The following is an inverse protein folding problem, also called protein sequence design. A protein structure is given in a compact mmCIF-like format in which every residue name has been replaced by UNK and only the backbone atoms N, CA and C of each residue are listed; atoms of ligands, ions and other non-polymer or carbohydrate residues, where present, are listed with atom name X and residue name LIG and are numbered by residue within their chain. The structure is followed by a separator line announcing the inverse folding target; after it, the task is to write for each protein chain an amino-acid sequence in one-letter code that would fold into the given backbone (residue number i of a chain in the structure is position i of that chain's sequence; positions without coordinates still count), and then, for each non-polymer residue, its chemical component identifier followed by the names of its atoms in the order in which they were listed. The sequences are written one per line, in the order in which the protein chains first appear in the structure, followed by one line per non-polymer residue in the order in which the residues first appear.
data_IF_715418853763
#
_entry.id   IF_715418853763
#
_cell.length_a   1.000
_cell.length_b   1.000
_cell.length_c   1.000
_cell.angle_alpha   90.00
_cell.angle_beta   90.00
_cell.angle_gamma   90.00
#
_symmetry.space_group_name_H-M   'P 1'
#
loop_
_entity.id
_entity.type
_entity.pdbx_description
1 polymer ?
#
# COMPACT_ATOMS: atom_id res chain seq x y z
N UNK A 1 -21.71 -7.86 -7.68
CA UNK A 1 -19.89 -7.92 -6.61
C UNK A 1 -18.86 -9.21 -7.83
N UNK A 2 -18.09 -8.44 -7.84
CA UNK A 2 -17.04 -9.17 -8.69
C UNK A 2 -15.18 -8.92 -7.81
N UNK A 3 -15.18 -10.42 -7.49
CA UNK A 3 -13.66 -10.20 -6.85
C UNK A 3 -12.83 -10.68 -7.69
N UNK A 4 -11.36 -10.29 -8.03
CA UNK A 4 -10.70 -10.31 -9.26
C UNK A 4 -9.53 -10.47 -7.87
N UNK A 5 -8.75 -11.49 -8.64
CA UNK A 5 -7.21 -11.59 -8.00
C UNK A 5 -6.16 -12.22 -9.31
N UNK A 6 -5.04 -11.82 -8.79
CA UNK A 6 -3.89 -12.37 -9.92
C UNK A 6 -2.74 -12.84 -8.84
N UNK A 7 -2.03 -13.66 -8.57
CA UNK A 7 -0.75 -14.09 -8.41
C UNK A 7 0.56 -13.53 -8.73
N UNK A 8 1.44 -12.90 -8.25
CA UNK A 8 2.46 -12.88 -8.86
C UNK A 8 3.21 -12.95 -8.03
N UNK A 9 4.63 -13.99 -9.16
CA UNK A 9 5.78 -14.53 -8.40
C UNK A 9 6.84 -13.96 -7.74
N UNK A 10 7.64 -14.04 -6.88
CA UNK A 10 9.20 -13.27 -6.57
C UNK A 10 9.72 -13.73 -7.64
N UNK A 11 10.35 -12.53 -8.12
CA UNK A 11 11.56 -11.95 -9.10
C UNK A 11 12.82 -12.25 -8.13
N UNK A 12 14.22 -12.97 -8.79
CA UNK A 12 15.56 -12.89 -8.60
C UNK A 12 16.04 -11.57 -8.84
N UNK A 13 16.70 -10.48 -8.31
CA UNK A 13 17.54 -9.56 -8.60
C UNK A 13 17.70 -9.61 -10.02
N UNK A 14 18.75 -10.71 -9.63
CA UNK A 14 20.19 -11.01 -11.04
C UNK A 14 18.94 -10.97 -12.69
N UNK A 15 17.64 -11.51 -12.13
CA UNK A 15 16.86 -11.56 -13.48
C UNK A 15 16.25 -10.30 -14.07
N UNK A 16 15.75 -9.62 -12.68
CA UNK A 16 14.48 -8.20 -12.84
C UNK A 16 15.78 -7.31 -13.28
N UNK A 17 16.93 -7.60 -13.44
CA UNK A 17 17.64 -6.10 -14.06
C UNK A 17 17.59 -5.93 -15.39
N UNK A 18 17.41 -7.54 -15.93
CA UNK A 18 16.78 -7.64 -17.91
C UNK A 18 15.77 -7.71 -17.98
N UNK A 19 14.96 -7.47 -17.51
CA UNK A 19 13.33 -7.29 -17.60
C UNK A 19 13.22 -6.12 -18.66
N UNK A 20 12.42 -5.91 -19.84
CA UNK A 20 11.99 -4.99 -20.45
C UNK A 20 10.85 -4.74 -19.32
N UNK A 21 10.20 -2.82 -20.24
CA UNK A 21 9.26 -1.98 -19.81
C UNK A 21 7.93 -3.08 -19.09
N UNK A 22 7.67 -3.55 -20.34
CA UNK A 22 6.09 -4.77 -19.95
C UNK A 22 6.24 -5.66 -19.12
N UNK A 23 7.98 -6.71 -18.89
CA UNK A 23 7.81 -7.16 -17.88
C UNK A 23 8.04 -6.39 -16.33
N UNK A 24 8.61 -5.37 -16.19
CA UNK A 24 8.45 -4.80 -15.41
C UNK A 24 7.11 -3.94 -14.85
N UNK A 25 7.01 -3.46 -16.08
CA UNK A 25 5.45 -3.32 -15.27
C UNK A 25 4.51 -4.23 -14.91
N UNK A 26 3.90 -5.77 -15.68
CA UNK A 26 3.76 -6.88 -15.50
C UNK A 26 4.00 -7.17 -13.84
N UNK A 27 5.31 -7.47 -13.68
CA UNK A 27 5.80 -7.90 -12.01
C UNK A 27 5.45 -6.97 -11.20
N UNK A 28 5.31 -5.81 -11.23
CA UNK A 28 5.50 -5.18 -10.26
C UNK A 28 4.68 -3.74 -9.97
N UNK A 29 3.96 -3.12 -10.91
CA UNK A 29 2.65 -2.45 -11.09
C UNK A 29 1.60 -3.11 -11.30
N UNK A 30 1.17 -2.35 -10.14
CA UNK A 30 -1.09 -3.04 -10.43
C UNK A 30 -1.46 -1.87 -10.79
N UNK A 31 -1.79 -1.86 -12.16
CA UNK A 31 -2.67 -0.60 -12.53
C UNK A 31 -3.96 -0.48 -12.22
N UNK A 32 -4.66 -1.78 -11.99
CA UNK A 32 -6.06 -1.26 -11.74
C UNK A 32 -6.34 -1.96 -10.04
N UNK A 33 -6.89 -0.93 -9.47
CA UNK A 33 -7.21 -1.45 -7.98
C UNK A 33 -8.91 -0.93 -7.93
N UNK A 34 -9.02 0.05 -8.52
CA UNK A 34 -10.38 0.54 -8.43
C UNK A 34 -11.75 0.13 -9.46
N UNK A 35 -12.50 -0.29 -9.54
CA UNK A 35 -13.66 -0.30 -10.11
C UNK A 35 -14.57 -0.29 -9.96
N UNK A 36 -15.83 0.13 -10.44
CA UNK A 36 -17.46 -0.04 -9.69
C UNK A 36 -17.84 -1.61 -9.23
N UNK A 37 -18.09 -1.32 -7.91
CA UNK A 37 -18.51 -2.87 -7.64
C UNK A 37 -17.65 -3.95 -7.52
N UNK A 38 -16.70 -3.95 -7.68
CA UNK A 38 -15.30 -4.45 -7.79
C UNK A 38 -14.17 -4.68 -6.39
N UNK A 39 -14.02 -6.12 -5.88
CA UNK A 39 -13.14 -5.84 -4.91
C UNK A 39 -11.55 -6.61 -6.30
N UNK A 40 -10.92 -5.69 -6.08
CA UNK A 40 -9.44 -6.34 -7.02
C UNK A 40 -8.38 -6.48 -6.28
N UNK A 41 -7.63 -7.44 -6.28
CA UNK A 41 -6.29 -7.75 -5.58
C UNK A 41 -5.30 -8.55 -6.05
N UNK A 42 -4.16 -8.55 -5.69
CA UNK A 42 -3.05 -8.97 -5.98
C UNK A 42 -2.51 -9.69 -4.77
N UNK A 43 -2.17 -11.06 -5.19
CA UNK A 43 -1.31 -12.05 -4.24
C UNK A 43 0.16 -12.04 -4.43
N UNK A 44 0.95 -11.46 -3.57
CA UNK A 44 2.45 -11.77 -3.99
C UNK A 44 2.96 -12.37 -3.02
N UNK A 45 4.02 -13.28 -4.17
CA UNK A 45 4.94 -14.46 -2.94
C UNK A 45 6.24 -13.42 -2.67
N UNK A 46 6.34 -12.34 -2.44
CA UNK A 46 6.90 -11.68 -1.62
C UNK A 46 6.20 -11.20 0.03
N UNK A 47 6.64 -11.93 1.02
CA UNK A 47 6.44 -11.84 1.99
C UNK A 47 4.54 -12.28 2.39
N UNK A 48 4.21 -12.92 1.30
CA UNK A 48 2.84 -13.54 1.03
C UNK A 48 1.45 -11.49 1.23
N UNK A 49 2.44 -11.00 0.75
CA UNK A 49 1.51 -9.43 0.29
C UNK A 49 0.44 -9.74 -0.32
N UNK A 50 -0.92 -9.73 0.27
CA UNK A 50 -2.07 -8.71 -0.61
C UNK A 50 -2.13 -7.35 -0.69
N UNK A 51 -2.06 -7.22 -1.89
CA UNK A 51 -2.33 -5.61 -2.24
C UNK A 51 -3.29 -5.31 -2.70
N UNK A 52 -4.88 -4.92 -2.37
CA UNK A 52 -6.08 -4.58 -3.22
C UNK A 52 -6.98 -3.36 -2.36
N UNK A 53 -7.89 -3.40 -3.58
CA UNK A 53 -8.71 -2.32 -3.60
C UNK A 53 -10.26 -2.49 -3.96
N UNK A 54 -11.07 -1.66 -3.25
CA UNK A 54 -12.55 -1.92 -3.10
C UNK A 54 -13.00 -0.79 -3.21
N UNK A 55 -14.24 -0.43 -4.52
CA UNK A 55 -15.10 0.05 -4.48
C UNK A 55 -16.34 0.18 -4.69
N UNK A 56 -17.16 -0.04 -3.92
CA UNK A 56 -18.15 -0.74 -3.29
C UNK A 56 -19.15 0.97 -3.77
N UNK A 57 -19.87 1.01 -5.03
CA UNK A 57 -20.64 2.10 -5.61
C UNK A 57 -22.46 1.64 -5.20
N UNK A 58 -22.87 0.94 -5.98
CA UNK A 58 -24.33 0.67 -5.78
C UNK A 58 -24.51 -0.91 -5.24
N UNK A 59 -23.24 -1.94 -4.68
CA UNK A 59 -23.38 -2.85 -3.68
C UNK A 59 -22.80 -3.02 -2.64
N UNK A 60 -23.10 -3.76 -1.59
CA UNK A 60 -22.27 -3.80 -0.76
C UNK A 60 -21.11 -5.26 -0.89
N UNK A 61 -19.83 -4.98 -0.81
CA UNK A 61 -18.70 -5.95 -1.40
C UNK A 61 -18.24 -6.54 -0.26
N UNK A 62 -17.86 -7.73 -0.33
CA UNK A 62 -17.52 -8.95 0.63
C UNK A 62 -15.98 -9.29 0.38
N UNK A 63 -15.12 -8.87 1.20
CA UNK A 63 -13.67 -9.45 1.02
C UNK A 63 -13.37 -10.82 1.20
N UNK A 64 -13.72 -11.68 -0.14
CA UNK A 64 -13.53 -12.96 -0.34
C UNK A 64 -12.37 -13.73 0.21
N UNK A 65 -12.24 -15.32 0.82
CA UNK A 65 -10.71 -15.27 0.71
C UNK A 65 -10.70 -16.25 -0.36
N UNK A 66 -9.55 -15.49 -0.55
CA UNK A 66 -8.97 -16.51 -2.72
C UNK A 66 -8.61 -17.43 -2.42
N UNK A 67 -8.70 -18.16 -3.52
CA UNK A 67 -8.48 -19.84 -3.23
C UNK A 67 -6.51 -20.13 -3.04
N UNK A 68 -5.66 -19.12 -2.96
CA UNK A 68 -4.48 -19.29 -2.58
C UNK A 68 -4.53 -19.31 -0.61
N UNK A 69 -5.23 -18.06 0.20
CA UNK A 69 -5.24 -18.97 1.42
C UNK A 69 -5.81 -20.16 2.12
N UNK A 70 -6.49 -20.82 1.39
CA UNK A 70 -7.24 -22.13 1.59
C UNK A 70 -8.00 -21.79 3.28
N UNK A 71 -8.99 -20.95 2.90
CA UNK A 71 -9.60 -20.40 4.50
C UNK A 71 -11.06 -20.21 3.70
N UNK A 72 -11.75 -20.49 5.28
CA UNK A 72 -12.76 -20.00 5.07
C UNK A 72 -13.36 -18.41 4.87
N UNK A 73 -12.20 -17.71 5.79
CA UNK A 73 -12.71 -16.26 5.78
C UNK A 73 -11.47 -15.16 5.68
N UNK A 74 -11.31 -14.34 4.48
CA UNK A 74 -9.97 -13.58 4.37
C UNK A 74 -9.04 -13.60 5.23
N UNK A 75 -9.68 -13.20 6.71
CA UNK A 75 -8.91 -13.04 8.16
C UNK A 75 -8.12 -14.15 8.74
N UNK A 76 -8.89 -15.37 8.47
CA UNK A 76 -8.07 -16.51 9.93
C UNK A 76 -7.17 -16.37 9.82
N UNK A 77 -6.16 -15.80 9.07
CA UNK A 77 -4.38 -16.48 9.13
C UNK A 77 -3.96 -15.01 8.86
N UNK A 78 -4.85 -13.70 8.47
CA UNK A 78 -4.08 -12.22 8.35
C UNK A 78 -4.21 -11.08 9.18
N UNK A 79 -3.77 -10.65 8.86
CA UNK A 79 -4.35 -8.64 9.40
C UNK A 79 -4.06 -8.03 7.95
N UNK A 80 -4.84 -6.95 8.06
CA UNK A 80 -5.44 -5.86 6.88
C UNK A 80 -5.17 -4.65 7.52
N UNK A 81 -4.39 -3.82 7.41
CA UNK A 81 -4.75 -1.98 7.05
C UNK A 81 -5.37 -1.58 6.46
N UNK A 82 -6.26 -0.78 5.93
CA UNK A 82 -7.23 -0.41 5.36
C UNK A 82 -7.05 1.11 5.30
N UNK A 83 -7.00 2.00 4.12
CA UNK A 83 -7.25 3.10 3.55
C UNK A 83 -7.86 3.82 2.80
N UNK A 84 -8.86 4.53 3.42
CA UNK A 84 -10.39 5.42 2.08
C UNK A 84 -9.65 6.41 1.94
N UNK A 85 -9.23 6.27 0.76
CA UNK A 85 -9.30 6.96 -0.77
C UNK A 85 -10.01 7.75 -1.39
N UNK A 86 -11.30 7.58 -1.06
CA UNK A 86 -12.73 7.93 -1.95
C UNK A 86 -13.59 8.97 -0.83
N UNK A 87 -15.05 9.47 -1.54
CA UNK A 87 -16.09 9.85 -0.39
C UNK A 87 -16.35 8.61 0.59
N UNK A 88 -16.74 8.96 1.74
CA UNK A 88 -17.07 8.28 3.20
C UNK A 88 -18.09 7.12 2.96
N UNK A 89 -17.47 6.24 3.53
CA UNK A 89 -18.21 4.89 3.57
C UNK A 89 -17.71 3.59 4.76
N UNK A 90 -18.47 2.46 4.91
CA UNK A 90 -18.59 1.66 6.00
C UNK A 90 -17.63 0.42 5.91
N UNK A 91 -16.79 -0.15 6.40
CA UNK A 91 -16.11 -1.31 6.79
C UNK A 91 -17.07 -2.12 7.52
N UNK A 92 -17.55 -3.23 7.78
CA UNK A 92 -18.36 -3.87 8.58
C UNK A 92 -17.07 -5.14 8.64
N UNK A 93 -16.73 -5.52 10.22
CA UNK A 93 -16.20 -6.92 10.39
C UNK A 93 -16.94 -7.54 11.54
N UNK A 94 -17.48 -8.48 11.08
CA UNK A 94 -18.29 -9.34 11.70
C UNK A 94 -19.74 -8.90 12.00
N UNK A 95 -20.00 -8.21 13.45
CA UNK A 95 -20.93 -7.14 13.78
C UNK A 95 -20.18 -5.80 13.88
N UNK A 96 -19.43 -5.77 13.99
CA UNK A 96 -18.49 -4.03 14.39
C UNK A 96 -18.80 -4.00 12.97
N UNK A 97 -19.08 -2.46 13.17
CA UNK A 97 -19.15 -1.31 11.65
C UNK A 97 -17.97 -0.08 11.86
N UNK A 98 -17.76 0.16 11.30
CA UNK A 98 -15.95 1.21 10.78
C UNK A 98 -16.38 2.58 9.75
N UNK A 99 -16.47 3.39 10.30
CA UNK A 99 -17.30 4.36 9.03
C UNK A 99 -15.83 5.33 8.73
N UNK A 100 -15.53 5.00 8.01
CA UNK A 100 -14.18 5.65 7.37
C UNK A 100 -14.10 7.01 6.21
N UNK A 101 -13.72 7.96 6.82
CA UNK A 101 -14.09 8.64 6.38
C UNK A 101 -13.10 9.15 4.99
N UNK A 102 -12.02 10.22 4.12
CA UNK A 102 -11.14 10.80 3.37
C UNK A 102 -9.79 10.50 4.23
N UNK A 103 -9.04 9.52 4.03
CA UNK A 103 -7.40 9.35 4.44
C UNK A 103 -7.68 8.49 5.70
N UNK A 104 -8.74 8.37 6.20
CA UNK A 104 -9.00 7.86 7.26
C UNK A 104 -8.64 6.25 7.38
N UNK A 105 -7.79 5.15 8.09
CA UNK A 105 -7.45 3.78 8.35
C UNK A 105 -7.91 3.11 9.29
N UNK A 106 -7.94 1.86 8.72
CA UNK A 106 -8.95 0.74 9.78
C UNK A 106 -7.88 -0.32 9.59
N UNK A 107 -7.26 -0.59 10.86
CA UNK A 107 -6.83 -1.69 11.35
C UNK A 107 -7.60 -3.03 11.31
N UNK A 108 -7.37 -4.20 10.73
CA UNK A 108 -8.44 -5.48 11.06
C UNK A 108 -6.91 -6.54 11.14
N UNK A 109 -6.99 -7.25 12.72
CA UNK A 109 -6.32 -7.91 13.26
C UNK A 109 -6.95 -9.93 12.72
N UNK A 110 -6.68 -10.73 12.76
CA UNK A 110 -6.77 -12.04 12.22
C UNK A 110 -8.00 -13.00 13.21
N UNK A 111 -8.63 -13.32 12.53
CA UNK A 111 -9.67 -14.03 12.81
C UNK A 111 -11.22 -14.10 12.03
N UNK A 112 -11.88 -15.11 12.17
CA UNK A 112 -12.58 -15.78 11.69
C UNK A 112 -13.67 -14.78 11.23
N UNK A 113 -14.26 -13.72 10.55
CA UNK A 113 -15.06 -12.99 10.57
C UNK A 113 -15.24 -12.74 8.92
N UNK A 114 -16.24 -12.29 8.71
CA UNK A 114 -16.72 -11.57 7.47
C UNK A 114 -15.97 -9.83 7.30
N UNK A 115 -15.81 -9.67 6.26
CA UNK A 115 -15.35 -8.01 6.11
C UNK A 115 -16.16 -7.94 4.48
N UNK A 116 -16.85 -6.56 4.77
CA UNK A 116 -17.89 -6.35 3.95
C UNK A 116 -17.64 -4.36 3.65
N UNK A 117 -17.99 -4.14 2.67
CA UNK A 117 -17.49 -2.65 2.33
C UNK A 117 -18.87 -2.10 1.63
N UNK A 118 -19.11 -0.83 1.96
CA UNK A 118 -20.13 0.10 1.37
C UNK A 118 -19.44 1.46 1.49
N UNK A 119 -20.27 2.08 0.04
CA UNK A 119 -20.10 3.87 0.50
C UNK A 119 -21.60 4.36 1.22
N UNK A 120 -21.61 5.22 1.82
CA UNK A 120 -22.35 6.35 2.10
C UNK A 120 -23.06 6.71 1.20
N UNK A 121 -21.98 7.05 -0.06
CA UNK A 121 -22.70 7.90 -1.19
C UNK A 121 -22.35 7.32 -2.42
N UNK A 122 -23.30 6.67 -3.39
CA UNK A 122 -23.03 5.98 -4.47
C UNK A 122 -22.71 7.26 -5.72
N UNK A 123 -22.54 8.50 -5.61
CA UNK A 123 -22.07 9.45 -6.40
C UNK A 123 -20.51 9.45 -6.56
N UNK A 124 -20.56 9.95 -5.00
CA UNK A 124 -19.17 9.85 -4.37
C UNK A 124 -18.85 9.11 -3.55
N UNK A 125 -18.40 7.62 -4.25
CA UNK A 125 -17.92 6.33 -3.54
C UNK A 125 -16.59 6.06 -2.84
N UNK A 126 -16.55 5.61 -1.75
CA UNK A 126 -15.73 4.83 -0.91
C UNK A 126 -14.69 4.25 -2.22
N UNK A 127 -13.43 4.33 -1.71
CA UNK A 127 -12.39 3.78 -2.26
C UNK A 127 -11.57 3.23 -1.40
N UNK A 128 -11.41 2.30 -0.95
CA UNK A 128 -10.92 0.93 0.05
C UNK A 128 -9.63 0.98 -0.36
N UNK A 129 -8.20 0.86 -0.03
CA UNK A 129 -6.91 0.74 -0.49
C UNK A 129 -6.59 -0.31 1.01
N UNK A 130 -6.47 -1.37 0.26
CA UNK A 130 -5.46 -2.31 1.54
C UNK A 130 -4.43 -3.18 1.45
N UNK A 131 -3.98 -3.17 2.39
CA UNK A 131 -2.63 -4.22 2.23
C UNK A 131 -2.80 -5.18 3.29
N UNK A 132 -2.49 -6.11 3.62
CA UNK A 132 -2.46 -7.25 4.08
C UNK A 132 -1.37 -8.57 4.25
N UNK A 133 -1.32 -8.82 5.33
CA UNK A 133 0.04 -9.69 5.34
C UNK A 133 -0.45 -11.02 6.50
N UNK A 134 0.42 -12.46 6.58
CA UNK A 134 0.59 -13.25 7.12
C UNK A 134 0.26 -13.13 8.88
N UNK A 135 -0.42 -13.20 10.07
CA UNK A 135 -0.51 -12.80 11.28
C UNK A 135 -0.61 -14.46 12.24
N UNK A 136 0.09 -13.93 13.14
CA UNK A 136 0.41 -15.35 14.10
C UNK A 136 -0.28 -14.70 15.44
N UNK A 137 -0.91 -13.63 15.52
CA UNK A 137 -1.44 -13.33 16.43
C UNK A 137 -2.94 -12.80 16.40
N UNK A 138 -4.06 -12.75 17.05
CA UNK A 138 -5.05 -11.78 17.02
C UNK A 138 -4.43 -10.41 17.52
N UNK A 139 -4.95 -9.33 16.98
CA UNK A 139 -5.08 -7.66 17.86
C UNK A 139 -6.76 -7.16 17.76
N UNK A 140 -6.99 -6.67 18.49
CA UNK A 140 -8.52 -5.52 18.52
C UNK A 140 -8.66 -4.80 16.99
N UNK A 141 -9.08 -4.99 16.06
CA UNK A 141 -9.66 -3.93 15.31
C UNK A 141 -9.52 -2.38 15.72
N UNK A 142 -8.89 -1.08 15.13
CA UNK A 142 -9.13 0.21 15.58
C UNK A 142 -9.50 0.62 14.35
N UNK A 143 -9.80 1.86 14.11
CA UNK A 143 -10.08 2.96 13.12
C UNK A 143 -8.74 4.21 13.78
N UNK A 144 -8.25 4.50 12.89
CA UNK A 144 -7.47 5.54 13.01
C UNK A 144 -7.58 6.67 11.79
N UNK A 145 -7.32 8.09 13.08
CA UNK A 145 -7.67 9.46 12.27
C UNK A 145 -6.01 9.55 11.47
N UNK A 146 -5.82 11.17 11.32
CA UNK A 146 -4.54 11.85 10.61
C UNK A 146 -4.02 11.90 12.57
N UNK A 147 -4.96 12.15 13.53
CA UNK A 147 -4.71 13.23 14.87
C UNK A 147 -4.07 11.86 15.77
N UNK A 148 -4.59 10.82 15.34
CA UNK A 148 -3.78 9.39 16.23
C UNK A 148 -2.73 8.99 15.56
N UNK A 149 -1.78 9.58 14.77
CA UNK A 149 -0.59 9.18 13.52
C UNK A 149 0.53 9.94 14.39
N UNK A 150 1.52 9.07 13.93
CA UNK A 150 2.44 9.95 14.63
C UNK A 150 3.35 10.33 13.12
N UNK A 151 3.70 11.86 13.51
CA UNK A 151 3.72 12.53 12.20
C UNK A 151 5.54 12.83 12.33
N UNK A 152 6.05 12.93 11.28
CA UNK A 152 7.30 13.26 10.87
C UNK A 152 6.84 14.46 9.52
N UNK A 153 7.61 15.64 10.13
CA UNK A 153 8.25 16.40 9.32
C UNK A 153 9.22 16.54 8.32
N UNK A 154 9.47 16.27 7.09
CA UNK A 154 10.90 15.64 6.14
C UNK A 154 11.26 16.34 5.18
N UNK A 155 12.23 17.09 4.93
CA UNK A 155 12.82 17.77 3.45
C UNK A 155 12.59 19.28 3.64
N UNK A 156 13.08 19.63 2.31
CA UNK A 156 12.68 21.22 2.10
C UNK A 156 12.01 21.28 1.28
N UNK A 157 11.91 22.49 1.02
CA UNK A 157 11.26 22.92 -0.43
C UNK A 157 12.19 22.61 -1.54
N UNK A 158 13.62 23.35 -0.68
CA UNK A 158 14.66 23.83 -1.82
C UNK A 158 15.17 22.56 -2.33
N UNK A 159 14.89 21.61 -1.39
CA UNK A 159 15.09 20.58 -2.03
C UNK A 159 14.67 19.08 -2.61
N UNK A 160 13.38 19.89 -3.47
CA UNK A 160 11.99 19.61 -4.20
C UNK A 160 11.44 18.51 -3.07
N UNK A 161 11.55 17.92 -1.63
CA UNK A 161 11.38 17.05 -1.10
C UNK A 161 10.48 17.26 0.10
N UNK A 162 10.01 18.14 0.41
CA UNK A 162 8.81 18.84 1.54
C UNK A 162 7.91 17.96 2.21
N UNK A 163 7.69 17.08 2.85
CA UNK A 163 6.45 16.19 3.27
C UNK A 163 6.44 15.96 4.68
N UNK A 164 5.32 15.36 4.54
CA UNK A 164 4.59 15.28 5.86
C UNK A 164 4.72 13.03 5.81
N UNK A 165 5.15 12.66 6.93
CA UNK A 165 5.12 10.90 6.92
C UNK A 165 4.18 10.58 8.42
N UNK A 166 2.63 10.20 7.85
CA UNK A 166 1.72 10.16 8.75
C UNK A 166 2.12 8.59 9.04
N UNK A 167 2.82 7.90 10.22
CA UNK A 167 2.55 6.79 10.75
C UNK A 167 1.32 6.32 11.38
N UNK A 168 0.51 5.81 10.50
CA UNK A 168 -1.01 5.16 11.29
C UNK A 168 -0.76 4.17 11.87
N UNK A 169 -0.64 3.08 10.78
CA UNK A 169 -0.41 1.56 11.67
C UNK A 169 1.08 0.92 11.83
N UNK A 170 1.32 1.11 12.80
CA UNK A 170 2.92 1.45 13.29
C UNK A 170 2.74 1.23 15.01
N UNK A 171 3.99 0.24 15.24
CA UNK A 171 3.70 -0.16 16.89
C UNK A 171 3.44 1.16 17.81
N UNK A 172 3.96 2.13 17.32
CA UNK A 172 4.10 3.30 18.36
C UNK A 172 2.63 3.44 18.34
N UNK A 173 1.54 3.35 17.56
CA UNK A 173 -0.12 3.47 17.33
C UNK A 173 -0.93 2.21 17.69
N UNK A 174 -0.32 1.30 17.20
CA UNK A 174 -0.99 -0.01 17.94
C UNK A 174 -0.42 -1.23 17.30
N UNK A 175 -0.40 -2.43 17.82
CA UNK A 175 0.32 -2.93 18.16
C UNK A 175 0.04 -4.09 16.37
N UNK A 176 0.07 -4.53 16.09
CA UNK A 176 0.27 -5.91 14.80
C UNK A 176 0.93 -7.19 15.07
N UNK A 177 1.05 -7.80 13.81
CA UNK A 177 1.92 -8.74 13.86
C UNK A 177 3.47 -8.70 12.71
N UNK A 178 2.89 -7.67 11.79
CA UNK A 178 4.19 -7.62 11.00
C UNK A 178 3.63 -6.36 10.16
N UNK A 179 2.45 -6.48 9.81
CA UNK A 179 1.95 -5.04 8.65
C UNK A 179 2.10 -3.78 9.46
N UNK A 180 2.86 -3.15 8.82
CA UNK A 180 3.41 -1.90 8.97
C UNK A 180 2.44 -0.62 7.72
N UNK A 181 2.14 0.81 8.11
CA UNK A 181 1.47 1.12 7.10
C UNK A 181 1.43 2.97 7.35
N UNK A 182 1.48 3.57 6.48
CA UNK A 182 1.44 4.89 6.75
C UNK A 182 1.10 5.78 5.44
N UNK A 183 1.07 7.10 5.95
CA UNK A 183 0.85 8.31 4.14
C UNK A 183 1.56 9.06 4.13
N UNK A 184 2.13 9.45 3.38
CA UNK A 184 2.91 10.36 2.98
C UNK A 184 2.50 11.63 2.27
N UNK A 185 2.57 12.92 2.65
CA UNK A 185 2.05 13.83 2.01
C UNK A 185 2.97 14.56 1.49
N UNK A 186 3.42 15.40 -0.02
CA UNK A 186 4.29 15.58 -0.32
C UNK A 186 3.50 16.78 -0.51
N UNK A 187 4.94 18.03 0.14
CA UNK A 187 3.93 19.45 -0.21
C UNK A 187 4.08 19.84 -1.44
N UNK A 188 3.11 21.07 -1.75
CA UNK A 188 3.24 21.86 -2.98
C UNK A 188 4.29 22.21 -3.29
N UNK A 189 5.34 21.69 -4.63
CA UNK A 189 6.40 22.01 -5.12
C UNK A 189 7.06 21.15 -4.77
N UNK A 190 7.37 20.08 -3.98
CA UNK A 190 7.83 19.13 -3.59
C UNK A 190 7.71 17.71 -4.58
N UNK A 191 8.16 16.99 -4.86
CA UNK A 191 7.59 16.25 -6.21
C UNK A 191 8.96 14.83 -5.87
N UNK A 192 9.82 14.65 -4.72
CA UNK A 192 10.86 13.95 -5.12
C UNK A 192 10.25 12.68 -3.15
N UNK A 193 10.21 11.84 -3.24
CA UNK A 193 10.18 10.65 -1.92
C UNK A 193 11.19 9.55 -1.43
N UNK A 194 10.90 9.34 -0.84
CA UNK A 194 12.49 8.52 -0.24
C UNK A 194 13.31 8.06 -0.64
N UNK A 195 14.29 9.81 -0.77
CA UNK A 195 15.67 10.10 -1.19
C UNK A 195 16.43 10.74 0.46
N UNK A 196 17.02 10.13 0.60
CA UNK A 196 18.28 8.88 0.35
C UNK A 196 17.29 7.99 -0.10
N UNK A 197 17.40 7.08 -0.91
CA UNK A 197 16.91 5.47 -1.33
C UNK A 197 17.38 4.75 -0.60
N UNK A 198 16.56 3.67 -0.22
CA UNK A 198 16.86 2.29 1.31
C UNK A 198 16.27 1.15 0.36
N UNK A 199 16.68 -0.18 0.96
CA UNK A 199 16.11 -1.12 0.76
C UNK A 199 16.08 -1.72 2.44
N UNK A 200 15.14 -2.75 2.02
CA UNK A 200 14.50 -3.57 3.62
C UNK A 200 15.00 -4.87 3.53
N UNK A 201 16.13 -5.50 3.72
CA UNK A 201 16.33 -6.97 3.61
C UNK A 201 15.59 -7.83 4.42
N UNK A 202 14.44 -7.38 5.02
CA UNK A 202 13.53 -8.70 5.81
C UNK A 202 12.25 -7.92 5.55
N UNK A 203 12.26 -7.72 4.69
CA UNK A 203 10.57 -7.27 4.30
C UNK A 203 10.61 -6.45 3.25
N UNK A 204 9.44 -6.64 2.52
CA UNK A 204 8.95 -5.89 1.18
C UNK A 204 7.88 -4.86 1.34
N UNK A 205 7.95 -4.01 0.87
CA UNK A 205 7.32 -2.57 0.39
C UNK A 205 5.80 -2.47 -0.45
N UNK A 206 5.19 -1.99 -0.33
CA UNK A 206 4.11 -1.73 -1.70
C UNK A 206 4.01 0.00 -1.41
N UNK A 207 4.08 0.41 -2.39
CA UNK A 207 3.20 1.81 -2.56
C UNK A 207 2.52 2.06 -3.72
N UNK A 208 1.19 2.53 -2.94
CA UNK A 208 -0.09 3.38 -3.55
C UNK A 208 -0.53 4.59 -3.88
N UNK A 209 -0.03 5.06 -5.03
CA UNK A 209 -0.09 6.62 -5.38
C UNK A 209 -1.24 6.98 -5.63
N UNK A 210 -1.93 8.09 -5.27
CA UNK A 210 -3.08 8.92 -5.56
C UNK A 210 -2.61 10.50 -5.23
N UNK A 211 -3.94 11.40 -5.88
CA UNK A 211 -3.66 12.13 -5.49
C UNK A 211 -2.59 13.16 -6.39
N UNK A 212 -2.52 12.29 -7.57
CA UNK A 212 -1.81 12.77 -8.97
C UNK A 212 -2.90 13.35 -10.07
N UNK A 213 -2.72 14.69 -10.46
CA UNK A 213 -3.75 15.06 -11.65
C UNK A 213 -3.86 13.46 -12.52
N UNK A 214 -4.74 13.76 -13.91
CA UNK A 214 -5.04 12.81 -14.58
C UNK A 214 -3.97 13.04 -15.82
N UNK A 215 -3.68 14.28 -15.49
CA UNK A 215 -2.61 14.77 -17.30
C UNK A 215 -1.29 14.23 -16.37
N UNK A 216 -0.94 14.32 -15.13
CA UNK A 216 0.71 14.08 -14.52
C UNK A 216 0.86 12.56 -14.27
N UNK A 217 1.99 12.41 -13.90
CA UNK A 217 3.06 10.70 -13.74
C UNK A 217 3.68 10.92 -12.96
N UNK A 218 3.89 9.80 -12.04
CA UNK A 218 5.00 9.77 -11.64
C UNK A 218 6.22 8.44 -11.80
N UNK A 219 7.05 8.85 -11.49
CA UNK A 219 8.60 7.97 -11.84
C UNK A 219 9.15 7.05 -10.69
N UNK A 220 8.46 5.43 -10.79
CA UNK A 220 9.15 5.24 -9.54
C UNK A 220 10.05 4.45 -10.02
N UNK A 221 11.47 4.28 -8.83
CA UNK A 221 12.78 3.90 -9.15
C UNK A 221 12.77 2.67 -7.99
N UNK A 222 13.03 1.85 -8.60
CA UNK A 222 13.26 0.09 -7.77
C UNK A 222 14.51 -0.28 -9.00
N UNK A 223 14.83 -1.89 -8.19
CA UNK A 223 16.23 -2.44 -8.52
C UNK A 223 16.97 -2.10 -7.79
N UNK A 224 18.22 -3.07 -7.53
CA UNK A 224 19.00 -2.65 -6.90
C UNK A 224 19.45 -1.37 -6.79
N UNK A 225 20.31 -0.95 -6.00
CA UNK A 225 21.03 0.64 -5.79
C UNK A 225 22.20 0.85 -6.98
N UNK A 226 23.03 0.18 -7.49
CA UNK A 226 23.86 -0.44 -8.39
C UNK A 226 23.08 -0.55 -10.22
N UNK A 227 21.66 -0.99 -10.03
CA UNK A 227 21.13 -1.16 -10.77
C UNK A 227 19.60 -1.19 -11.38
N UNK A 228 19.89 0.12 -11.23
CA UNK A 228 18.14 0.96 -10.82
C UNK A 228 17.22 0.71 -12.52
N UNK A 229 16.44 0.39 -12.04
CA UNK A 229 15.15 0.57 -13.22
C UNK A 229 14.21 1.45 -12.50
N UNK A 230 12.90 1.71 -13.46
CA UNK A 230 12.18 2.62 -13.04
C UNK A 230 10.58 2.24 -13.79
N UNK A 231 9.25 2.63 -13.27
CA UNK A 231 8.14 2.29 -13.48
C UNK A 231 7.06 3.58 -13.67
N UNK A 232 6.63 3.84 -14.90
CA UNK A 232 5.85 5.19 -15.08
C UNK A 232 4.46 4.64 -14.52
N UNK A 233 3.88 5.42 -13.86
CA UNK A 233 2.80 4.89 -13.26
C UNK A 233 1.21 6.46 -13.05
N UNK A 234 0.79 6.07 -13.20
CA UNK A 234 -0.26 7.36 -12.97
C UNK A 234 -1.50 6.99 -11.86
N UNK A 235 -2.40 8.11 -11.27
CA UNK A 235 -3.00 8.51 -10.27
C UNK A 235 -3.97 6.68 -9.78
N UNK A 236 -4.02 6.33 -8.36
CA UNK A 236 -4.28 4.79 -7.32
C UNK A 236 -4.09 3.78 -8.72
N UNK A 237 -2.27 3.50 -8.80
CA UNK A 237 -1.27 2.68 -9.14
C UNK A 237 -0.99 2.40 -8.18
N UNK A 238 -0.11 1.04 -8.03
CA UNK A 238 0.86 0.66 -6.89
C UNK A 238 1.72 -0.07 -7.23
N UNK A 239 2.76 0.05 -6.19
CA UNK A 239 4.71 -0.96 -6.98
C UNK A 239 4.24 -1.79 -5.78
N UNK A 240 4.82 -3.08 -6.19
CA UNK A 240 5.39 -4.03 -5.29
C UNK A 240 6.81 -3.96 -5.31
N UNK A 241 7.42 -3.47 -4.05
CA UNK A 241 8.58 -3.31 -4.34
C UNK A 241 9.25 -4.41 -3.06
N UNK A 242 10.25 -5.27 -3.41
CA UNK A 242 10.92 -6.46 -3.25
C UNK A 242 11.71 -5.60 -1.78
N UNK A 243 12.18 -6.84 -1.17
CA UNK A 243 13.62 -6.69 0.10
C UNK A 243 14.64 -5.97 -0.41
N UNK A 244 14.96 -6.53 -1.76
CA UNK A 244 16.30 -6.26 -2.34
C UNK A 244 16.24 -5.06 -3.36
N UNK A 245 15.27 -4.45 -3.51
CA UNK A 245 14.84 -3.31 -4.29
C UNK A 245 14.43 -2.08 -3.37
N UNK A 246 14.83 -0.84 -4.40
CA UNK A 246 14.99 0.52 -3.69
C UNK A 246 13.64 0.74 -3.91
N UNK A 247 12.93 2.04 -3.14
CA UNK A 247 11.32 2.25 -3.30
C UNK A 247 11.35 4.04 -3.61
N UNK A 248 12.05 4.51 -4.14
CA UNK A 248 11.82 6.21 -4.17
C UNK A 248 10.81 6.40 -5.17
N UNK A 249 10.40 7.71 -6.13
CA UNK A 249 9.82 7.98 -7.20
C UNK A 249 10.01 9.69 -6.94
N UNK A 250 10.00 10.08 -8.24
CA UNK A 250 9.82 11.40 -8.27
C UNK A 250 8.77 11.89 -9.51
N UNK A 251 8.12 12.92 -9.54
CA UNK A 251 6.40 13.27 -10.36
C UNK A 251 6.61 14.33 -11.11
N UNK A 252 5.96 14.49 -11.48
CA UNK A 252 5.65 15.86 -12.50
C UNK A 252 4.49 17.14 -11.84
N UNK A 253 4.10 16.53 -10.72
CA UNK A 253 3.37 17.03 -9.82
C UNK A 253 3.41 16.48 -8.26
N UNK A 254 2.89 17.09 -7.18
CA UNK A 254 3.35 16.49 -5.89
C UNK A 254 1.71 15.82 -5.82
N UNK A 255 2.43 15.15 -5.30
CA UNK A 255 0.81 13.51 -4.80
C UNK A 255 0.94 13.39 -3.67
N UNK A 256 0.53 12.35 -3.12
CA UNK A 256 0.04 11.26 -1.95
C UNK A 256 0.86 10.17 -2.43
N UNK A 257 1.46 9.16 -1.52
CA UNK A 257 1.08 7.71 -1.46
C UNK A 257 0.84 7.16 -0.38
N UNK A 258 0.35 5.59 -0.02
CA UNK A 258 0.65 4.78 0.96
C UNK A 258 1.10 4.15 0.77
N UNK A 259 2.50 3.60 1.82
CA UNK A 259 2.73 3.02 1.74
C UNK A 259 2.69 2.09 3.01
N UNK A 260 2.85 0.50 2.77
CA UNK A 260 2.46 -0.91 3.47
C UNK A 260 3.74 -2.00 2.98
N UNK A 261 4.24 -2.22 4.55
CA UNK A 261 5.44 -3.27 4.51
C UNK A 261 4.80 -4.26 5.29
N UNK A 262 5.74 -5.55 4.85
CA UNK A 262 5.21 -6.80 5.64
C UNK A 262 6.17 -7.45 5.28
N UNK A 263 6.70 -8.20 6.48
CA UNK A 263 7.63 -9.38 6.14
C UNK A 263 7.82 -9.87 8.26
N UNK A 264 9.47 -9.88 8.14
CA UNK A 264 9.68 -11.12 9.06
C UNK A 264 9.90 -9.71 10.57
N UNK A 265 9.76 -8.84 10.40
CA UNK A 265 9.86 -7.60 11.60
C UNK A 265 8.46 -6.65 11.76
N UNK A 266 9.07 -5.84 12.80
CA UNK A 266 8.32 -4.55 13.55
C UNK A 266 8.84 -2.98 13.56
N UNK A 267 10.38 -3.58 13.16
CA UNK A 267 11.57 -2.67 13.83
C UNK A 267 11.20 -1.65 12.48
N UNK A 268 10.72 -0.41 12.53
CA UNK A 268 10.25 0.83 11.48
C UNK A 268 12.37 1.22 10.78
N UNK A 269 13.04 1.42 11.68
CA UNK A 269 13.98 1.78 11.28
C UNK A 269 15.22 0.83 10.70
N UNK A 270 14.71 -0.62 10.29
CA UNK A 270 15.85 -0.97 9.51
C UNK A 270 16.11 -0.91 7.72
N UNK A 271 15.94 0.12 7.65
CA UNK A 271 16.87 0.87 6.13
C UNK A 271 18.01 0.59 5.78
N UNK A 272 18.59 -0.33 4.76
CA UNK A 272 19.61 0.35 4.46
C UNK A 272 19.95 1.27 3.32
N UNK A 273 20.35 2.39 3.46
CA UNK A 273 20.33 3.63 3.04
C UNK A 273 21.92 3.73 2.02
N UNK A 274 21.59 4.00 0.50
CA UNK A 274 22.66 3.79 -0.23
C UNK A 274 22.87 5.32 -0.36
N UNK A 275 23.96 6.23 -0.59
CA UNK A 275 24.48 7.23 -1.15
C UNK A 275 23.60 7.48 -2.74
N UNK A 276 23.25 9.24 -2.54
CA UNK A 276 22.52 9.18 -3.76
C UNK A 276 23.73 9.23 -4.90
N UNK A 277 25.13 9.59 -5.26
CA UNK A 277 26.03 9.58 -5.39
C UNK A 277 26.24 8.04 -5.83
N UNK A 278 25.84 6.99 -5.54
CA UNK A 278 26.07 5.91 -5.82
C UNK A 278 25.49 5.08 -6.16
N UNK A 279 24.03 5.77 -6.80
CA UNK A 279 22.83 5.23 -7.53
C UNK A 279 23.07 5.29 -9.00
N UNK A 280 23.19 4.15 -9.82
CA UNK A 280 23.03 3.88 -11.30
C UNK A 280 22.46 3.32 -12.05
#
# INVERSE_FOLDING_TARGET
MKTNYEIRYAAHPEDARHYDTARLRRDFLIEKLFASDEVNMVYSMYDRMVVGGAMPVGEVLKLEAIDPLKADFFTTRREIGIYNVGGSGKVKVGEDIFVLGYKEALYIGRGDRDVTFSSNDALNPAKFYFNSTTAHAAYPCRKITKQDAVVAHMGSLEMSNERNINKMIVNQVLATCQLQMGMTELATGSVWNTMPAHVHSRRMEAYFYFELPEDQAACHFMGEPQETRHIWLHNEQAVLSPEWSIHSAAATHNYTFIWGMGGENLDYGDQDFSEITDLK
#
